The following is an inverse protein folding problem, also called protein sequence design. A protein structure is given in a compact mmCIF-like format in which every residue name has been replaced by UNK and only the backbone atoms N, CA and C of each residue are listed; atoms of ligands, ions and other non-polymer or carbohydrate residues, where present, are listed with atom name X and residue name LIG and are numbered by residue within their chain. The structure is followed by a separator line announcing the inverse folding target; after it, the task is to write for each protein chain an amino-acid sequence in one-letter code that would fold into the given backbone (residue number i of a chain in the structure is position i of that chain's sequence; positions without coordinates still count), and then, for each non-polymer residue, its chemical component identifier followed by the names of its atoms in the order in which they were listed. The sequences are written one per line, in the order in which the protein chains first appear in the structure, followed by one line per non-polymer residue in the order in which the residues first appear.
data_IF_448497456201
#
_entry.id   IF_448497456201
#
_cell.length_a   1.000
_cell.length_b   1.000
_cell.length_c   1.000
_cell.angle_alpha   90.00
_cell.angle_beta   90.00
_cell.angle_gamma   90.00
#
_symmetry.space_group_name_H-M   'P 1'
#
loop_
_entity.id
_entity.type
_entity.pdbx_description
1 polymer ?
#
# COMPACT_ATOMS: atom_id res chain seq x y z
N UNK A 1 -15.26 -19.97 15.66
CA UNK A 1 -14.29 -19.02 16.24
C UNK A 1 -15.34 -17.72 16.52
N UNK A 2 -15.27 -16.65 17.31
CA UNK A 2 -16.14 -16.06 17.73
C UNK A 2 -15.95 -14.78 15.96
N UNK A 3 -16.90 -14.29 15.93
CA UNK A 3 -17.29 -13.24 14.52
C UNK A 3 -16.06 -11.90 14.79
N UNK A 4 -15.95 -11.39 15.90
CA UNK A 4 -15.15 -10.45 16.77
C UNK A 4 -14.18 -11.25 16.75
N UNK A 5 -13.74 -12.73 16.91
CA UNK A 5 -11.76 -13.11 16.93
C UNK A 5 -11.74 -12.74 15.23
N UNK A 6 -12.40 -13.59 14.39
CA UNK A 6 -12.34 -13.06 12.99
C UNK A 6 -12.02 -11.67 12.50
N UNK A 7 -13.08 -11.27 12.79
CA UNK A 7 -12.77 -9.41 12.27
C UNK A 7 -11.06 -9.00 12.90
N UNK A 8 -11.00 -9.35 14.15
CA UNK A 8 -9.70 -9.04 14.71
C UNK A 8 -8.18 -9.36 14.28
N UNK A 9 -8.24 -10.62 13.67
CA UNK A 9 -7.12 -11.53 12.71
C UNK A 9 -7.43 -10.53 11.65
N UNK A 10 -8.45 -10.62 10.75
CA UNK A 10 -8.63 -9.65 9.43
C UNK A 10 -8.09 -8.32 9.23
N UNK A 11 -7.94 -7.59 10.14
CA UNK A 11 -7.60 -6.31 10.55
C UNK A 11 -6.42 -6.36 10.97
N UNK A 12 -5.74 -6.79 11.28
CA UNK A 12 -5.05 -7.06 11.66
C UNK A 12 -3.70 -7.73 10.47
N UNK A 13 -4.37 -8.70 9.59
CA UNK A 13 -3.45 -8.83 8.92
C UNK A 13 -3.74 -7.94 7.33
N UNK A 14 -4.68 -7.13 7.45
CA UNK A 14 -5.05 -6.43 6.65
C UNK A 14 -4.29 -5.00 6.09
N UNK A 15 -4.05 -4.45 7.68
CA UNK A 15 -3.09 -3.44 7.78
C UNK A 15 -1.58 -3.82 7.74
N UNK A 16 -1.32 -4.94 8.53
CA UNK A 16 0.20 -5.38 7.61
C UNK A 16 0.20 -5.53 5.86
N UNK A 17 -0.69 -5.75 5.10
CA UNK A 17 -0.78 -5.80 3.71
C UNK A 17 -0.95 -4.52 3.28
N UNK A 18 -1.39 -3.58 4.04
CA UNK A 18 -1.69 -2.16 3.68
C UNK A 18 -0.32 -1.11 3.64
N UNK A 19 0.32 -2.01 4.66
CA UNK A 19 2.04 -0.93 5.22
C UNK A 19 2.65 -1.70 4.04
N UNK A 20 3.24 -3.09 3.77
CA UNK A 20 3.41 -3.37 2.72
C UNK A 20 2.85 -2.82 1.11
N UNK A 21 2.11 -2.53 0.77
CA UNK A 21 1.45 -2.50 -0.58
C UNK A 21 1.95 -1.18 -0.35
N UNK A 22 1.88 0.17 0.71
CA UNK A 22 2.27 2.01 0.42
C UNK A 22 3.88 1.78 0.89
N UNK A 23 4.66 1.00 1.08
CA UNK A 23 6.16 0.93 1.45
C UNK A 23 6.76 -0.11 0.56
N UNK A 24 6.33 -0.86 -0.65
CA UNK A 24 6.82 -2.09 -1.16
C UNK A 24 7.74 -0.79 -2.35
N UNK A 25 8.79 -0.97 -2.37
CA UNK A 25 9.92 -0.08 -3.17
C UNK A 25 10.00 -1.09 -4.35
N UNK A 26 9.72 -1.14 -5.27
CA UNK A 26 10.48 -1.76 -6.68
C UNK A 26 11.54 -0.51 -7.36
N UNK A 27 12.70 -1.40 -7.05
CA UNK A 27 14.28 -0.30 -8.20
C UNK A 27 13.86 -0.41 -9.82
N UNK A 28 14.09 0.64 -10.54
CA UNK A 28 14.19 0.56 -12.09
C UNK A 28 16.09 1.43 -12.16
N UNK A 29 16.47 0.34 -12.71
CA UNK A 29 17.69 0.56 -13.00
C UNK A 29 17.80 1.42 -14.72
N UNK A 30 18.03 2.68 -14.64
CA UNK A 30 18.16 3.25 -15.94
C UNK A 30 19.85 3.66 -16.43
N UNK A 31 19.91 3.51 -17.67
CA UNK A 31 21.74 4.07 -17.96
C UNK A 31 22.20 5.59 -17.30
N UNK A 32 20.96 6.83 -17.42
CA UNK A 32 20.77 7.51 -16.64
C UNK A 32 20.09 8.14 -15.73
N UNK A 33 19.50 6.83 -15.13
CA UNK A 33 18.94 7.23 -14.41
C UNK A 33 18.02 5.56 -13.15
N UNK A 34 18.49 6.15 -11.82
CA UNK A 34 18.32 4.81 -11.13
C UNK A 34 17.01 5.65 -9.54
N UNK A 35 16.41 4.89 -9.86
CA UNK A 35 14.89 5.47 -8.90
C UNK A 35 14.22 4.21 -8.47
N UNK A 36 13.80 4.22 -6.73
CA UNK A 36 12.54 3.81 -6.70
C UNK A 36 11.34 4.32 -6.35
N UNK A 37 10.18 3.10 -7.09
CA UNK A 37 9.00 3.63 -7.01
C UNK A 37 8.10 2.86 -5.73
N UNK A 38 7.74 3.72 -4.72
CA UNK A 38 6.80 3.60 -3.91
C UNK A 38 5.14 3.18 -4.15
N UNK A 39 4.16 2.77 -3.54
CA UNK A 39 2.76 2.56 -3.81
C UNK A 39 2.21 1.72 -4.98
N UNK A 40 0.93 1.13 -4.38
CA UNK A 40 0.13 0.21 -5.02
C UNK A 40 -1.28 0.72 -4.61
N UNK A 41 -2.42 0.72 -5.38
CA UNK A 41 -2.24 0.62 -6.83
C UNK A 41 -1.44 1.70 -7.51
N UNK A 42 -1.26 3.07 -6.89
CA UNK A 42 -1.03 4.04 -7.09
C UNK A 42 0.56 3.95 -7.23
N UNK A 43 1.55 5.28 -7.46
CA UNK A 43 3.00 5.61 -7.23
C UNK A 43 2.52 6.82 -6.24
N UNK A 44 2.94 6.82 -5.14
CA UNK A 44 3.25 8.10 -4.39
C UNK A 44 4.29 8.45 -4.02
N UNK A 45 5.50 7.78 -4.17
CA UNK A 45 6.31 8.24 -3.73
C UNK A 45 7.67 7.54 -4.64
N UNK A 46 8.47 8.09 -5.14
CA UNK A 46 9.61 7.94 -5.95
C UNK A 46 10.68 8.43 -5.41
N UNK A 47 11.66 7.54 -5.34
CA UNK A 47 12.89 8.22 -4.46
C UNK A 47 14.19 7.88 -5.67
N UNK A 48 14.50 8.40 -5.86
CA UNK A 48 15.79 9.03 -7.05
C UNK A 48 16.99 8.68 -6.29
N UNK A 49 17.88 7.93 -6.60
CA UNK A 49 19.19 7.61 -6.37
C UNK A 49 20.89 7.68 -6.93
N UNK A 50 20.38 8.03 -8.49
CA UNK A 50 21.54 8.31 -8.90
C UNK A 50 20.58 8.53 -10.54
N UNK A 51 21.98 10.06 -10.95
CA UNK A 51 21.50 10.20 -11.95
C UNK A 51 23.07 11.03 -13.12
N UNK A 52 22.77 10.94 -14.60
CA UNK A 52 24.80 10.92 -15.27
C UNK A 52 25.17 12.27 -14.07
N UNK A 53 24.55 12.71 -13.46
CA UNK A 53 25.52 14.04 -13.14
C UNK A 53 26.23 13.45 -11.68
N UNK A 54 26.21 12.29 -11.21
CA UNK A 54 26.20 11.36 -9.82
C UNK A 54 25.02 11.03 -8.98
N UNK A 55 25.25 10.58 -7.69
CA UNK A 55 24.53 9.99 -6.88
C UNK A 55 23.46 11.00 -6.74
N UNK A 56 22.08 10.59 -6.22
CA UNK A 56 21.12 12.23 -6.17
C UNK A 56 20.10 11.02 -4.87
N UNK A 57 19.78 12.33 -3.99
CA UNK A 57 18.90 12.04 -2.83
C UNK A 57 17.79 12.67 -2.62
N UNK A 58 16.84 12.18 -3.80
CA UNK A 58 15.74 13.07 -3.92
C UNK A 58 14.75 12.41 -3.97
N UNK A 59 13.47 12.86 -3.29
CA UNK A 59 12.02 12.45 -3.13
C UNK A 59 11.12 13.00 -3.78
N UNK A 60 10.40 12.48 -4.72
CA UNK A 60 9.01 13.60 -5.05
C UNK A 60 7.89 12.34 -4.87
N UNK A 61 7.06 13.36 -4.30
CA UNK A 61 6.26 12.19 -3.44
C UNK A 61 4.62 13.15 -3.91
N UNK A 62 3.96 12.38 -4.24
CA UNK A 62 2.87 12.49 -5.25
C UNK A 62 1.46 12.66 -3.96
N UNK A 63 0.75 13.28 -2.67
CA UNK A 63 -0.19 13.46 -1.90
C UNK A 63 -1.14 13.01 -2.45
N UNK A 64 -1.61 13.75 -3.73
CA UNK A 64 -2.99 12.56 -4.26
C UNK A 64 -3.14 11.59 -4.65
N UNK A 65 -2.13 10.49 -5.25
CA UNK A 65 -2.06 9.70 -5.49
C UNK A 65 -1.75 8.60 -3.97
N UNK A 66 -1.17 8.97 -2.86
CA UNK A 66 -1.21 8.32 -1.40
C UNK A 66 -2.55 8.56 -1.00
N UNK A 67 -3.62 9.47 -1.08
CA UNK A 67 -4.72 9.86 -0.61
C UNK A 67 -5.45 8.78 -1.13
N UNK A 68 -5.53 8.94 -2.38
CA UNK A 68 -6.48 7.86 -3.30
C UNK A 68 -6.28 6.31 -2.97
N UNK A 69 -4.75 5.98 -2.87
CA UNK A 69 -4.54 4.67 -2.51
C UNK A 69 -5.02 4.23 -1.02
N UNK A 70 -4.42 4.98 -0.09
CA UNK A 70 -5.64 5.34 1.02
C UNK A 70 -7.12 4.46 1.33
N UNK A 71 -7.45 5.33 0.15
CA UNK A 71 -9.05 5.51 0.20
C UNK A 71 -9.25 4.22 -0.09
N UNK A 72 -8.58 3.99 -1.16
CA UNK A 72 -8.66 2.35 -1.85
C UNK A 72 -9.15 1.26 -0.84
N UNK A 73 -8.33 0.95 -0.02
CA UNK A 73 -7.45 0.31 0.69
C UNK A 73 -8.14 0.19 1.70
N UNK A 74 -8.88 1.61 2.76
CA UNK A 74 -9.44 1.29 3.69
C UNK A 74 -11.07 1.46 3.10
N UNK A 75 -11.30 1.72 1.91
CA UNK A 75 -12.29 1.12 1.64
C UNK A 75 -13.23 -0.20 1.42
N UNK A 76 -12.15 -1.20 0.64
CA UNK A 76 -11.81 -2.65 0.70
C UNK A 76 -12.12 -2.82 2.28
N UNK A 77 -10.68 -2.64 2.73
CA UNK A 77 -11.22 -2.90 4.44
C UNK A 77 -12.64 -2.99 4.88
N UNK A 78 -13.37 -1.50 5.18
CA UNK A 78 -14.51 -1.51 5.59
C UNK A 78 -15.52 -2.47 4.51
N UNK A 79 -15.61 -2.82 3.45
CA UNK A 79 -16.24 -3.77 2.55
C UNK A 79 -15.99 -5.23 3.40
N UNK A 80 -14.85 -6.01 3.70
CA UNK A 80 -14.45 -6.97 3.70
C UNK A 80 -14.70 -7.22 5.32
N UNK A 81 -14.73 -6.29 6.50
CA UNK A 81 -15.06 -6.01 7.61
C UNK A 81 -16.30 -6.20 7.47
N UNK A 82 -17.47 -5.79 7.33
CA UNK A 82 -19.02 -5.29 7.05
C UNK A 82 -19.26 -7.07 6.75
N UNK A 83 -18.51 -7.92 5.49
CA UNK A 83 -19.24 -8.97 4.90
C UNK A 83 -18.96 -10.16 6.09
N UNK A 84 -17.87 -10.13 6.98
CA UNK A 84 -17.75 -10.82 8.26
C UNK A 84 -18.49 -10.49 9.40
N UNK A 85 -19.23 -9.55 9.96
CA UNK A 85 -20.24 -8.82 10.47
C UNK A 85 -21.07 -9.45 10.14
N UNK A 86 -21.25 -9.61 8.76
CA UNK A 86 -23.05 -9.83 8.42
C UNK A 86 -23.37 -10.94 7.43
N UNK A 87 -22.01 -11.75 7.26
CA UNK A 87 -21.72 -13.21 6.76
C UNK A 87 -22.75 -14.14 7.63
N UNK A 88 -24.00 -14.31 7.07
CA UNK A 88 -25.23 -15.81 8.19
C UNK A 88 -23.68 -16.74 7.82
N UNK A 89 -23.39 -17.28 8.51
CA UNK A 89 -22.58 -18.79 8.72
C UNK A 89 -24.36 -19.81 8.71
N UNK A 90 -24.12 -20.35 7.96
CA UNK A 90 -25.18 -21.59 7.85
C UNK A 90 -24.41 -22.63 8.54
N UNK A 91 -24.58 -22.81 9.67
CA UNK A 91 -24.23 -24.41 10.44
C UNK A 91 -25.28 -24.93 10.07
#
# INVERSE_FOLDING_TARGET
MSRSILAGIFLTVWSIILVIALTWGTEYVWPDYVHVKYGFPLIWGIHVLNTLQGPVDVWRIDITALCLDLIIWLSVMTVGLLLILHAKIRG
#
